data_IF_165483815754
#
_entry.id   IF_165483815754
#
_cell.length_a   1.000
_cell.length_b   1.000
_cell.length_c   1.000
_cell.angle_alpha   90.00
_cell.angle_beta   90.00
_cell.angle_gamma   90.00
#
_symmetry.space_group_name_H-M   'P 1'
#
loop_
_entity.id
_entity.type
_entity.pdbx_description
1 polymer ?
#
# COMPACT_ATOMS: atom_id res chain seq x y z
N UNK A 1 -5.32 39.32 60.28
CA UNK A 1 -5.14 40.00 58.99
C UNK A 1 -4.01 38.93 58.16
N UNK A 2 -4.14 38.25 57.24
CA UNK A 2 -5.63 38.31 55.55
C UNK A 2 -4.48 37.85 55.10
N UNK A 3 -4.11 36.23 54.75
CA UNK A 3 -3.64 35.47 53.91
C UNK A 3 -4.73 35.29 52.90
N UNK A 4 -4.11 36.20 51.43
CA UNK A 4 -4.36 35.91 49.85
C UNK A 4 -3.43 35.26 49.46
N UNK A 5 -4.08 33.88 49.09
CA UNK A 5 -3.32 33.17 48.41
C UNK A 5 -4.55 33.16 47.07
N UNK A 6 -3.65 33.30 46.30
CA UNK A 6 -4.91 33.72 44.70
C UNK A 6 -4.40 32.24 44.26
N UNK A 7 -5.16 31.34 43.87
CA UNK A 7 -5.43 30.07 43.41
C UNK A 7 -5.12 30.15 42.30
N UNK A 8 -3.88 29.92 40.98
CA UNK A 8 -4.16 29.87 39.60
C UNK A 8 -4.34 27.91 39.44
N UNK A 9 -5.31 28.55 38.79
CA UNK A 9 -5.50 27.06 38.41
C UNK A 9 -5.26 27.01 37.06
N UNK A 10 -3.73 26.45 36.90
CA UNK A 10 -3.25 25.47 35.38
C UNK A 10 -3.90 24.77 35.06
N UNK A 11 -5.11 24.76 33.94
CA UNK A 11 -5.18 24.19 33.09
C UNK A 11 -4.66 23.46 32.07
N UNK A 12 -3.97 21.91 32.34
CA UNK A 12 -3.42 21.26 31.31
C UNK A 12 -4.50 21.00 30.25
N UNK A 13 -4.24 21.29 28.98
CA UNK A 13 -4.71 21.03 27.85
C UNK A 13 -3.70 20.00 27.15
N UNK A 14 -4.22 18.88 28.05
CA UNK A 14 -4.25 17.49 27.08
C UNK A 14 -4.75 18.03 25.56
N UNK A 15 -3.43 18.40 24.53
CA UNK A 15 -3.94 17.92 23.12
C UNK A 15 -3.99 16.66 23.11
N UNK A 16 -5.15 15.63 22.97
CA UNK A 16 -4.92 14.19 22.23
C UNK A 16 -4.65 14.44 21.07
N UNK A 17 -3.65 14.13 20.84
CA UNK A 17 -3.25 14.01 18.81
C UNK A 17 -3.21 12.69 18.79
N UNK A 18 -4.60 12.96 17.92
CA UNK A 18 -5.16 11.10 17.15
C UNK A 18 -4.00 11.05 15.88
N UNK A 19 -3.34 10.32 16.43
CA UNK A 19 -1.70 9.52 15.80
C UNK A 19 -3.02 8.92 14.88
N UNK A 20 -3.50 9.14 13.68
CA UNK A 20 -3.69 8.31 12.17
C UNK A 20 -2.91 7.65 12.08
N UNK A 21 -2.71 6.28 12.53
CA UNK A 21 -1.98 5.50 11.82
C UNK A 21 -2.41 4.99 10.89
N UNK A 22 -2.10 5.44 9.72
CA UNK A 22 -2.25 4.84 8.32
C UNK A 22 -2.45 3.55 8.19
N UNK A 23 -2.75 2.56 8.86
CA UNK A 23 -2.87 1.10 8.72
C UNK A 23 -2.49 0.57 7.04
N UNK A 24 -1.07 -0.35 6.80
CA UNK A 24 -1.33 -0.87 5.36
C UNK A 24 -2.68 -1.31 5.38
N UNK A 25 -3.29 -1.52 4.08
CA UNK A 25 -4.66 -1.93 4.19
C UNK A 25 -4.86 -3.77 4.22
N UNK A 26 -5.94 -4.25 4.56
CA UNK A 26 -6.33 -5.75 4.27
C UNK A 26 -6.22 -5.93 3.00
N UNK A 27 -5.90 -6.99 2.75
CA UNK A 27 -5.82 -7.25 1.13
C UNK A 27 -7.33 -7.45 0.80
N UNK A 28 -7.79 -6.47 -0.54
CA UNK A 28 -8.65 -6.38 -1.04
C UNK A 28 -9.89 -7.49 -1.14
N UNK A 29 -10.80 -7.84 -1.27
CA UNK A 29 -11.56 -8.52 -1.77
C UNK A 29 -11.29 -8.82 -3.14
N UNK A 30 -11.42 -10.05 -3.68
CA UNK A 30 -11.06 -10.22 -5.47
C UNK A 30 -12.55 -9.59 -5.85
N UNK A 31 -12.12 -8.83 -6.79
CA UNK A 31 -13.40 -8.37 -7.65
C UNK A 31 -13.71 -9.58 -8.73
N UNK A 32 -14.93 -9.01 -9.44
CA UNK A 32 -14.86 -9.23 -10.62
C UNK A 32 -14.03 -9.98 -11.81
N UNK A 33 -13.07 -8.71 -11.63
CA UNK A 33 -12.15 -8.37 -12.89
C UNK A 33 -10.60 -9.23 -12.53
N UNK A 34 -10.53 -9.57 -11.00
CA UNK A 34 -9.64 -10.70 -10.59
C UNK A 34 -8.92 -11.65 -11.42
N UNK A 35 -9.68 -12.40 -11.85
CA UNK A 35 -9.42 -13.54 -12.44
C UNK A 35 -8.71 -13.20 -13.80
N UNK A 36 -9.84 -12.34 -14.62
CA UNK A 36 -9.02 -11.65 -16.18
C UNK A 36 -7.98 -11.27 -16.24
N UNK A 37 -7.59 -10.12 -14.63
CA UNK A 37 -6.25 -9.58 -14.56
C UNK A 37 -5.07 -10.67 -14.98
N UNK A 38 -5.68 -11.38 -13.41
CA UNK A 38 -4.47 -12.22 -13.12
C UNK A 38 -3.80 -13.31 -14.62
N UNK A 39 -5.02 -13.75 -14.91
CA UNK A 39 -4.78 -14.10 -16.17
C UNK A 39 -3.91 -13.80 -17.20
N UNK A 40 -4.17 -12.61 -17.79
CA UNK A 40 -3.42 -11.97 -18.46
C UNK A 40 -2.44 -11.94 -18.35
N UNK A 41 -1.71 -11.56 -16.84
CA UNK A 41 -0.22 -11.28 -16.33
C UNK A 41 0.41 -12.53 -16.51
N UNK A 42 -0.26 -14.01 -16.17
CA UNK A 42 0.75 -15.06 -16.31
C UNK A 42 0.93 -15.09 -17.26
N UNK A 43 -0.32 -15.19 -18.17
CA UNK A 43 0.23 -15.80 -20.00
C UNK A 43 0.42 -14.87 -20.91
N UNK A 44 -0.05 -13.56 -20.81
CA UNK A 44 0.22 -12.65 -21.87
C UNK A 44 1.90 -12.22 -21.32
N UNK A 45 1.94 -11.83 -19.67
CA UNK A 45 3.55 -11.21 -19.55
C UNK A 45 4.16 -11.92 -19.23
N UNK A 46 3.92 -12.96 -18.98
CA UNK A 46 4.88 -13.96 -18.05
C UNK A 46 5.36 -14.22 -16.56
N UNK A 47 4.56 -13.14 -16.17
CA UNK A 47 4.46 -12.54 -14.54
C UNK A 47 4.39 -14.78 -13.67
N UNK A 48 5.30 -14.69 -12.88
CA UNK A 48 5.39 -15.36 -11.50
C UNK A 48 3.63 -15.34 -10.95
N UNK A 49 2.55 -16.87 -10.86
CA UNK A 49 2.09 -17.32 -10.15
C UNK A 49 1.64 -15.61 -8.93
N UNK A 50 2.78 -15.87 -8.13
CA UNK A 50 2.75 -14.70 -6.74
C UNK A 50 2.68 -12.94 -7.29
N UNK A 51 3.52 -13.09 -8.50
CA UNK A 51 3.34 -11.30 -8.89
C UNK A 51 1.95 -10.95 -9.61
N UNK A 52 1.75 -11.97 -10.17
CA UNK A 52 0.24 -12.01 -10.82
C UNK A 52 -0.98 -11.83 -10.13
N UNK A 53 -1.02 -12.37 -8.78
CA UNK A 53 -1.78 -12.70 -7.46
C UNK A 53 -1.86 -10.91 -6.97
N UNK A 54 -0.35 -10.72 -6.81
CA UNK A 54 0.00 -9.39 -5.95
C UNK A 54 -0.43 -8.18 -6.97
N UNK A 55 -0.17 -8.13 -8.14
CA UNK A 55 -0.45 -7.18 -9.25
C UNK A 55 -2.24 -7.25 -9.22
N UNK A 56 -2.80 -8.21 -9.58
CA UNK A 56 -4.14 -7.99 -9.63
C UNK A 56 -5.09 -7.66 -8.28
N UNK A 57 -4.25 -8.25 -7.23
CA UNK A 57 -4.48 -7.49 -5.89
C UNK A 57 -4.58 -5.94 -5.90
N UNK A 58 -3.23 -5.50 -6.24
CA UNK A 58 -3.42 -3.84 -6.49
C UNK A 58 -4.50 -3.18 -7.25
N UNK A 59 -4.80 -3.96 -8.55
CA UNK A 59 -5.44 -3.35 -9.25
C UNK A 59 -7.38 -3.31 -8.49
N UNK A 60 -7.29 -4.23 -7.68
CA UNK A 60 -8.60 -4.19 -6.45
C UNK A 60 -8.60 -3.19 -5.56
N UNK A 61 -7.29 -2.99 -5.28
CA UNK A 61 -6.72 -1.81 -4.19
C UNK A 61 -6.98 -0.74 -4.45
N UNK A 62 -6.43 -0.65 -5.60
CA UNK A 62 -6.93 1.13 -6.13
C UNK A 62 -8.25 1.16 -6.38
N UNK A 63 -9.35 0.29 -6.26
CA UNK A 63 -10.76 1.08 -6.25
C UNK A 63 -11.24 1.49 -5.54
N UNK A 64 -10.54 1.33 -4.00
CA UNK A 64 -11.24 1.94 -2.94
C UNK A 64 -10.17 3.68 -1.97
N UNK A 65 -8.79 3.24 -2.85
CA UNK A 65 -7.83 4.26 -2.64
C UNK A 65 -8.47 5.66 -2.37
N UNK A 66 -7.95 6.36 -2.03
CA UNK A 66 -8.31 7.72 -1.83
C UNK A 66 -7.29 8.82 -2.61
N UNK A 67 -6.51 8.66 -2.84
CA UNK A 67 -5.18 9.42 -3.92
C UNK A 67 -5.44 8.78 -5.44
N UNK A 68 -5.59 7.45 -5.66
CA UNK A 68 -4.90 6.95 -6.85
C UNK A 68 -6.79 5.79 -7.33
N UNK A 69 -6.89 6.27 -8.65
CA UNK A 69 -7.94 5.01 -9.33
C UNK A 69 -8.05 4.51 -10.13
N UNK A 70 -6.31 4.33 -10.46
CA UNK A 70 -5.34 3.52 -11.76
C UNK A 70 -4.23 2.93 -11.08
N UNK A 71 -3.70 1.71 -11.59
CA UNK A 71 -2.61 1.50 -11.55
C UNK A 71 -1.92 0.77 -13.38
N UNK A 72 -0.59 1.54 -13.44
CA UNK A 72 -0.28 0.84 -14.77
C UNK A 72 1.08 0.71 -14.40
N UNK A 73 1.34 -0.98 -15.05
CA UNK A 73 2.32 -1.56 -15.05
C UNK A 73 2.33 -2.02 -16.42
N UNK A 74 3.92 -1.92 -17.31
CA UNK A 74 4.75 -2.24 -18.24
C UNK A 74 5.34 -3.58 -18.52
N UNK A 75 4.99 -4.46 -18.86
CA UNK A 75 6.24 -5.32 -18.86
C UNK A 75 7.42 -5.91 -18.58
N UNK A 76 8.58 -4.75 -18.82
CA UNK A 76 9.62 -4.45 -17.99
C UNK A 76 9.50 -3.86 -16.16
N UNK A 77 8.10 -3.48 -16.22
CA UNK A 77 7.84 -3.50 -14.71
C UNK A 77 7.75 -4.19 -13.87
N UNK A 78 6.72 -5.55 -14.77
CA UNK A 78 6.41 -6.86 -14.22
C UNK A 78 8.01 -7.69 -14.17
N UNK A 79 8.58 -7.49 -15.25
CA UNK A 79 9.57 -8.24 -15.08
C UNK A 79 10.91 -7.91 -14.30
N UNK A 80 11.12 -6.27 -13.74
CA UNK A 80 11.80 -5.81 -13.13
C UNK A 80 11.01 -5.84 -11.53
N UNK A 81 9.79 -6.83 -11.30
CA UNK A 81 9.76 -7.25 -9.82
C UNK A 81 10.70 -7.86 -9.21
N UNK A 82 10.89 -7.43 -7.55
CA UNK A 82 11.36 -8.38 -6.94
C UNK A 82 11.06 -8.95 -6.07
N UNK A 83 11.62 -9.86 -5.61
CA UNK A 83 11.33 -10.84 -4.33
C UNK A 83 11.94 -11.14 -3.49
N UNK A 84 11.98 -10.22 -2.37
CA UNK A 84 12.47 -10.29 -0.88
C UNK A 84 12.07 -11.56 0.22
N UNK A 85 12.80 -12.39 0.14
CA UNK A 85 12.37 -14.00 0.93
C UNK A 85 12.71 -13.46 2.51
N UNK A 86 13.55 -12.82 3.10
CA UNK A 86 13.43 -12.37 4.12
C UNK A 86 12.50 -12.46 5.25
N UNK A 87 12.27 -12.97 6.27
CA UNK A 87 11.08 -12.59 7.20
C UNK A 87 11.40 -11.38 7.75
N UNK A 88 10.52 -10.14 7.28
CA UNK A 88 10.46 -8.87 8.25
C UNK A 88 8.87 -8.50 8.43
N UNK A 89 8.90 -7.09 8.47
CA UNK A 89 7.80 -6.07 9.05
C UNK A 89 7.88 -5.54 7.67
N UNK A 90 6.25 -6.07 7.43
CA UNK A 90 6.10 -5.93 5.85
C UNK A 90 5.92 -4.08 5.46
N UNK A 91 5.60 -3.04 6.87
CA UNK A 91 6.02 -1.92 6.55
C UNK A 91 5.82 -1.21 8.11
N UNK A 92 6.07 0.39 8.01
CA UNK A 92 6.30 0.68 9.50
C UNK A 92 4.91 1.38 9.17
N UNK A 93 4.10 1.27 8.69
CA UNK A 93 2.19 1.08 8.80
C UNK A 93 1.70 0.17 9.01
N UNK A 94 2.02 -1.08 8.44
CA UNK A 94 1.33 -2.22 8.76
C UNK A 94 2.90 -2.88 9.34
N UNK A 95 3.25 -3.09 10.67
CA UNK A 95 4.12 -3.92 11.05
C UNK A 95 4.08 -5.56 11.31
N UNK A 96 3.10 -6.21 10.28
CA UNK A 96 2.71 -7.11 10.44
C UNK A 96 4.07 -7.92 10.27
N UNK A 97 4.61 -9.29 10.74
CA UNK A 97 5.61 -10.32 10.05
C UNK A 97 4.90 -10.77 8.89
N UNK A 98 5.70 -10.84 7.80
CA UNK A 98 5.56 -11.94 6.54
C UNK A 98 6.93 -12.69 6.48
N UNK A 99 6.56 -13.22 5.84
CA UNK A 99 8.28 -14.36 5.11
C UNK A 99 8.73 -13.62 4.12
N UNK A 100 7.73 -13.32 3.29
CA UNK A 100 8.68 -12.26 1.80
C UNK A 100 8.15 -11.06 1.25
N UNK A 101 8.43 -10.09 0.55
CA UNK A 101 7.74 -8.84 0.28
C UNK A 101 8.31 -9.13 -0.70
N UNK A 102 6.93 -8.93 -2.20
CA UNK A 102 7.08 -8.71 -3.82
C UNK A 102 7.17 -7.17 -3.72
N UNK A 103 7.82 -6.73 -4.39
CA UNK A 103 7.88 -4.99 -4.77
C UNK A 103 7.87 -5.27 -6.36
N UNK A 104 6.52 -4.38 -7.22
CA UNK A 104 6.58 -4.53 -8.24
C UNK A 104 6.47 -3.00 -8.18
N UNK A 105 7.57 -2.17 -9.45
CA UNK A 105 7.55 -0.82 -9.84
C UNK A 105 6.50 -0.79 -10.93
N UNK A 106 5.93 1.23 -10.84
CA UNK A 106 5.11 1.43 -11.99
C UNK A 106 4.69 2.33 -11.49
N UNK A 107 3.34 2.51 -12.00
CA UNK A 107 3.05 4.11 -11.79
C UNK A 107 1.14 3.71 -11.27
N UNK A 108 0.91 5.13 -10.55
CA UNK A 108 -0.64 4.69 -10.42
C UNK A 108 -1.09 6.80 -10.73
N UNK A 109 -1.92 6.22 -11.16
CA UNK A 109 -3.18 7.87 -11.43
C UNK A 109 -3.54 8.31 -10.49
N UNK A 110 -3.60 9.74 -10.58
CA UNK A 110 -4.24 10.55 -9.29
C UNK A 110 -4.89 11.03 -9.62
N UNK A 111 -6.05 10.50 -9.02
CA UNK A 111 -7.31 10.21 -9.04
C UNK A 111 -8.24 11.65 -9.25
N UNK A 112 -8.04 13.11 -8.45
CA UNK A 112 -7.91 14.24 -8.59
C UNK A 112 -7.54 15.00 -9.37
N UNK A 113 -6.84 14.68 -9.88
CA UNK A 113 -6.11 15.26 -11.51
C UNK A 113 -6.74 14.42 -13.02
N UNK A 114 -6.68 13.50 -12.94
CA UNK A 114 -7.06 12.47 -13.84
C UNK A 114 -5.95 11.73 -15.00
N UNK A 115 -5.03 12.77 -14.97
CA UNK A 115 -4.36 12.53 -16.18
C UNK A 115 -2.75 12.33 -15.55
N UNK A 116 -2.65 12.75 -14.43
CA UNK A 116 -0.62 12.83 -13.96
C UNK A 116 -0.94 11.44 -13.45
N UNK A 117 0.36 10.81 -13.51
CA UNK A 117 0.83 9.62 -12.84
C UNK A 117 2.05 10.08 -11.81
N UNK A 118 1.44 9.36 -10.69
CA UNK A 118 3.22 9.16 -9.28
C UNK A 118 3.52 7.40 -10.07
N UNK A 119 5.03 7.98 -10.06
CA UNK A 119 5.67 6.47 -9.88
C UNK A 119 5.67 5.98 -8.54
N UNK A 120 5.25 4.65 -8.33
CA UNK A 120 4.91 4.43 -7.35
C UNK A 120 5.77 2.33 -7.17
N UNK A 121 5.84 2.06 -6.28
CA UNK A 121 6.01 0.35 -5.78
C UNK A 121 5.03 -0.27 -5.32
N UNK A 122 4.31 -0.79 -5.70
CA UNK A 122 2.91 -1.99 -5.43
C UNK A 122 3.87 -3.44 -4.48
N UNK A 123 3.81 -2.99 -2.97
CA UNK A 123 4.22 -4.45 -2.31
C UNK A 123 3.09 -4.90 -1.97
N UNK A 124 3.82 -6.20 -2.10
CA UNK A 124 2.58 -7.60 -1.35
C UNK A 124 3.45 -8.31 -0.14
N UNK A 125 2.81 -8.42 1.28
CA UNK A 125 3.52 -9.46 1.86
C UNK A 125 3.13 -10.63 2.16
N UNK A 126 3.97 -11.30 2.00
CA UNK A 126 3.51 -13.26 1.99
C UNK A 126 3.82 -13.80 3.14
N UNK A 127 3.05 -14.81 3.36
CA UNK A 127 2.42 -15.47 4.69
C UNK A 127 2.41 -16.61 4.13
N UNK A 128 3.82 -17.65 4.39
CA UNK A 128 2.90 -19.15 4.56
C UNK A 128 2.76 -19.41 2.84
N UNK A 129 3.14 -19.00 1.77
CA UNK A 129 2.62 -19.00 0.50
C UNK A 129 1.88 -18.06 -0.44
N UNK A 130 1.45 -17.58 1.02
CA UNK A 130 -0.56 -16.38 0.42
C UNK A 130 -0.05 -14.65 0.69
N UNK A 131 -0.78 -14.26 -0.20
CA UNK A 131 -0.64 -12.46 -0.27
C UNK A 131 -1.83 -12.39 1.06
N UNK A 132 -0.80 -11.70 1.84
CA UNK A 132 -1.42 -11.05 3.44
C UNK A 132 -1.59 -9.80 3.54
N UNK A 133 -0.58 -9.51 2.76
CA UNK A 133 -0.57 -7.68 3.33
C UNK A 133 -0.19 -6.75 1.63
N UNK A 134 -0.65 -5.62 1.59
CA UNK A 134 -0.94 -4.81 0.06
C UNK A 134 -0.69 -3.36 0.78
N UNK A 135 -0.06 -2.99 0.03
CA UNK A 135 0.19 -1.28 -0.17
C UNK A 135 0.67 -0.81 -1.30
N UNK A 136 0.67 0.73 -1.67
CA UNK A 136 0.97 1.10 -2.77
C UNK A 136 1.73 2.27 -2.32
N UNK A 137 3.31 2.39 -2.70
CA UNK A 137 4.31 3.38 -1.97
C UNK A 137 4.52 4.07 -3.18
N UNK A 138 4.71 5.68 -2.48
CA UNK A 138 5.05 6.58 -3.62
C UNK A 138 6.15 7.05 -3.87
N UNK A 139 7.44 6.74 -5.03
CA UNK A 139 8.49 6.43 -5.14
C UNK A 139 8.75 8.33 -5.78
N UNK A 140 8.62 8.67 -6.71
CA UNK A 140 8.79 9.74 -7.23
C UNK A 140 7.97 9.80 -8.52
N UNK A 141 7.75 11.29 -8.53
CA UNK A 141 6.39 11.83 -10.46
C UNK A 141 6.90 10.64 -11.29
N UNK A 142 6.49 10.42 -11.78
CA UNK A 142 6.15 9.70 -12.83
C UNK A 142 6.81 11.27 -14.16
N UNK A 143 8.05 10.96 -14.91
CA UNK A 143 8.42 11.72 -15.83
C UNK A 143 7.65 11.73 -17.03
#
# INVERSE_FOLDING_TARGET
MGMQLTKIILSTICAIGFVTAAHADAVPKRSKDFTGNYQTLVKDQQASPQVADCVASGYDLVKKDKKYDRLGFTKDDISSATTNDTSSKFSAKDPRKVSAVISVPGEARIKSTGYKWDGVNLRCGITNGKLTAIEVVQTKAAQ
#
